data_IF_412787551937
#
_entry.id   IF_412787551937
#
_cell.length_a   1.000
_cell.length_b   1.000
_cell.length_c   1.000
_cell.angle_alpha   90.00
_cell.angle_beta   90.00
_cell.angle_gamma   90.00
#
_symmetry.space_group_name_H-M   'P 1'
#
loop_
_entity.id
_entity.type
_entity.pdbx_description
1 polymer ?
#
# COMPACT_ATOMS: atom_id res chain seq x y z
N UNK A 1 20.10 69.88 -15.42
CA UNK A 1 19.24 70.63 -16.59
C UNK A 1 18.57 69.63 -17.24
N UNK A 2 17.56 69.92 -18.13
CA UNK A 2 16.76 69.15 -19.07
C UNK A 2 16.66 67.52 -18.80
N UNK A 3 15.16 67.02 -18.85
CA UNK A 3 13.96 67.30 -19.66
C UNK A 3 13.48 65.69 -20.58
N UNK A 4 12.80 64.85 -20.04
CA UNK A 4 11.82 65.08 -20.31
C UNK A 4 11.37 64.31 -21.81
N UNK A 5 10.85 62.79 -22.26
CA UNK A 5 9.43 63.03 -22.38
C UNK A 5 8.80 61.64 -22.34
N UNK A 6 7.45 61.53 -21.76
CA UNK A 6 6.25 60.91 -22.64
C UNK A 6 6.38 59.78 -23.39
N UNK A 7 6.05 58.29 -23.48
CA UNK A 7 4.82 57.86 -24.18
C UNK A 7 4.42 57.09 -23.38
N UNK A 8 3.17 57.35 -23.21
CA UNK A 8 1.62 56.13 -22.85
C UNK A 8 1.48 55.81 -24.02
N UNK A 9 2.01 54.70 -24.09
CA UNK A 9 1.11 53.49 -24.97
C UNK A 9 -0.54 51.82 -24.18
N UNK A 10 -1.21 52.63 -24.15
CA UNK A 10 -1.97 51.60 -24.12
C UNK A 10 -2.52 50.48 -24.78
N UNK A 11 -2.57 49.58 -24.81
CA UNK A 11 -3.34 48.47 -25.04
C UNK A 11 -3.84 47.32 -24.59
N UNK A 12 -5.14 47.84 -24.36
CA UNK A 12 -6.16 47.10 -23.84
C UNK A 12 -5.75 45.64 -24.49
N UNK A 13 -5.56 44.50 -23.92
CA UNK A 13 -5.71 43.28 -24.06
C UNK A 13 -6.54 42.34 -23.40
N UNK A 14 -7.89 42.36 -24.21
CA UNK A 14 -8.95 40.93 -23.47
C UNK A 14 -8.30 40.04 -23.01
N UNK A 15 -9.37 40.02 -21.74
CA UNK A 15 -9.27 38.94 -20.83
C UNK A 15 -9.32 37.59 -21.18
N UNK A 16 -8.89 36.70 -21.22
CA UNK A 16 -9.07 35.45 -21.04
C UNK A 16 -9.39 35.05 -19.17
N UNK A 17 -10.45 34.85 -18.99
CA UNK A 17 -11.17 34.53 -17.96
C UNK A 17 -10.39 33.11 -17.64
N UNK A 18 -9.23 32.91 -17.11
CA UNK A 18 -8.81 31.70 -16.39
C UNK A 18 -9.84 31.38 -15.32
N UNK A 19 -10.21 30.23 -15.52
CA UNK A 19 -11.29 29.81 -13.96
C UNK A 19 -10.18 29.26 -13.40
N UNK A 20 -10.20 30.30 -12.00
CA UNK A 20 -9.23 29.91 -10.87
C UNK A 20 -10.05 28.74 -10.15
N UNK A 21 -9.69 28.07 -10.76
CA UNK A 21 -9.15 26.56 -9.93
C UNK A 21 -8.36 26.64 -8.87
N UNK A 22 -9.39 27.07 -7.63
CA UNK A 22 -9.12 27.42 -6.38
C UNK A 22 -8.30 25.87 -6.27
N UNK A 23 -7.07 25.97 -6.38
CA UNK A 23 -6.47 24.90 -5.18
C UNK A 23 -6.80 24.95 -4.38
N UNK A 24 -8.09 24.14 -3.63
CA UNK A 24 -7.81 23.77 -2.37
C UNK A 24 -6.96 23.38 -2.00
N UNK A 25 -6.19 23.38 -1.23
CA UNK A 25 -5.33 22.75 -0.64
C UNK A 25 -5.63 21.92 0.24
N UNK A 26 -6.31 21.17 -0.09
CA UNK A 26 -7.08 19.93 0.75
C UNK A 26 -6.00 19.29 0.82
N UNK A 27 -5.41 19.42 2.07
CA UNK A 27 -5.15 18.28 2.67
C UNK A 27 -6.09 17.54 2.72
N UNK A 28 -5.82 15.97 2.44
CA UNK A 28 -7.00 15.25 2.03
C UNK A 28 -7.22 14.74 3.56
N UNK A 29 -7.78 14.70 4.06
CA UNK A 29 -8.79 14.46 5.20
C UNK A 29 -9.36 12.76 4.63
N UNK A 30 -8.18 12.12 4.52
CA UNK A 30 -8.44 10.89 3.93
C UNK A 30 -8.67 10.34 5.48
N UNK A 31 -10.27 10.00 5.26
CA UNK A 31 -11.42 9.33 6.11
C UNK A 31 -10.63 7.85 5.69
N UNK A 32 -10.25 7.22 6.54
CA UNK A 32 -9.06 5.88 6.15
C UNK A 32 -9.85 4.68 6.19
N UNK A 33 -11.14 4.11 5.25
CA UNK A 33 -11.97 3.28 4.77
C UNK A 33 -10.85 1.98 5.00
N UNK A 34 -11.40 1.19 5.90
CA UNK A 34 -11.09 -0.18 6.05
C UNK A 34 -11.94 -1.34 5.73
N UNK A 35 -11.70 -1.59 4.73
CA UNK A 35 -12.61 -3.01 4.11
C UNK A 35 -13.08 -4.19 5.18
N UNK A 36 -14.18 -4.04 4.95
CA UNK A 36 -14.82 -5.33 5.80
C UNK A 36 -13.72 -7.12 5.87
N UNK A 37 -12.75 -7.15 4.95
CA UNK A 37 -11.85 -7.99 4.46
C UNK A 37 -10.68 -8.00 5.14
N UNK A 38 -10.34 -6.80 5.77
CA UNK A 38 -9.06 -6.38 6.57
C UNK A 38 -8.87 -7.33 7.71
N UNK A 39 -7.94 -7.80 7.21
CA UNK A 39 -6.66 -8.77 8.53
C UNK A 39 -6.71 -8.05 10.13
N UNK A 40 -7.17 -7.64 10.86
CA UNK A 40 -6.70 -7.21 12.30
C UNK A 40 -5.26 -7.59 12.43
N UNK A 41 -4.88 -6.33 12.78
CA UNK A 41 -3.68 -6.67 13.80
C UNK A 41 -2.79 -7.02 12.32
N UNK A 42 -3.06 -6.85 10.99
CA UNK A 42 -1.98 -6.68 9.72
C UNK A 42 -1.65 -5.43 8.98
N UNK A 43 -0.70 -4.80 8.75
CA UNK A 43 -0.70 -3.89 7.78
C UNK A 43 0.49 -4.64 6.67
N UNK A 44 0.37 -3.46 5.45
CA UNK A 44 1.36 -3.85 4.29
C UNK A 44 1.82 -2.31 4.22
N UNK A 45 3.23 -2.00 4.27
CA UNK A 45 4.12 -0.70 4.00
C UNK A 45 4.66 -0.97 3.08
N UNK A 46 4.55 0.33 1.88
CA UNK A 46 5.69 0.24 1.07
C UNK A 46 6.61 1.60 1.56
N UNK A 47 7.54 0.87 1.51
CA UNK A 47 9.27 2.35 2.18
C UNK A 47 8.89 3.06 0.70
N UNK A 48 9.47 4.21 0.82
CA UNK A 48 10.58 5.00 0.10
C UNK A 48 11.92 4.34 -0.35
N UNK A 49 12.36 4.19 -2.13
CA UNK A 49 13.81 4.10 -2.15
C UNK A 49 14.84 4.33 -1.39
N UNK A 50 14.35 6.00 -0.97
CA UNK A 50 15.56 6.23 -0.17
C UNK A 50 16.21 5.22 1.47
N UNK A 51 15.16 4.50 1.52
CA UNK A 51 14.84 3.64 2.88
C UNK A 51 15.73 2.25 3.07
N UNK A 52 15.70 1.88 1.56
CA UNK A 52 16.12 0.47 0.92
C UNK A 52 17.57 -0.13 1.87
N UNK A 53 18.74 0.83 1.92
CA UNK A 53 20.11 0.65 2.72
C UNK A 53 19.91 0.37 3.79
N UNK A 54 18.88 0.99 4.63
CA UNK A 54 18.38 0.72 6.14
C UNK A 54 17.44 -0.59 6.25
N UNK A 55 16.88 -0.63 5.40
CA UNK A 55 15.76 -1.96 5.57
C UNK A 55 16.59 -3.48 4.71
N UNK A 56 17.23 -3.34 4.02
CA UNK A 56 18.35 -4.54 3.86
C UNK A 56 19.36 -5.04 4.99
N UNK A 57 19.36 -3.85 5.57
CA UNK A 57 21.00 -4.07 6.79
C UNK A 57 20.13 -4.52 8.05
N UNK A 58 18.81 -3.47 8.22
CA UNK A 58 18.10 -4.98 9.54
C UNK A 58 17.85 -6.36 8.81
N UNK A 59 17.30 -6.30 7.66
CA UNK A 59 16.87 -7.74 7.34
C UNK A 59 18.28 -8.84 7.03
N UNK A 60 19.40 -8.25 6.79
CA UNK A 60 20.42 -8.83 7.21
C UNK A 60 20.95 -9.49 8.47
N UNK A 61 20.55 -8.56 9.48
CA UNK A 61 21.18 -8.97 10.94
C UNK A 61 20.30 -9.89 11.79
N UNK A 62 18.73 -9.17 10.72
CA UNK A 62 17.67 -10.33 11.78
C UNK A 62 17.28 -11.54 10.95
N UNK A 63 17.91 -12.10 9.76
CA UNK A 63 18.26 -13.28 9.25
C UNK A 63 16.86 -13.62 8.76
N UNK A 64 15.89 -12.47 8.84
CA UNK A 64 14.82 -12.34 7.45
C UNK A 64 13.61 -12.15 9.07
N UNK A 65 14.04 -12.32 10.03
CA UNK A 65 13.23 -12.37 11.45
C UNK A 65 13.12 -10.93 11.89
N UNK A 66 12.38 -9.90 11.54
CA UNK A 66 12.61 -8.87 11.79
C UNK A 66 11.05 -8.66 13.01
N UNK A 67 11.25 -7.52 14.14
CA UNK A 67 10.44 -6.67 15.00
C UNK A 67 10.18 -5.28 14.68
N UNK A 68 11.29 -4.67 13.83
CA UNK A 68 12.07 -3.63 13.46
C UNK A 68 12.09 -3.32 12.20
N UNK A 69 12.22 -2.17 11.81
CA UNK A 69 12.17 -1.64 10.74
C UNK A 69 14.08 -1.01 10.51
N UNK A 70 14.52 -0.82 11.62
CA UNK A 70 16.18 -0.02 11.75
C UNK A 70 15.72 1.44 11.40
N UNK A 71 14.45 2.08 11.19
CA UNK A 71 14.25 3.50 10.81
C UNK A 71 13.42 3.86 12.05
N UNK A 72 14.03 4.72 12.91
CA UNK A 72 13.72 4.99 14.42
C UNK A 72 12.21 5.90 14.34
N UNK A 73 12.03 6.60 13.53
CA UNK A 73 10.59 6.87 13.62
C UNK A 73 9.58 5.87 13.40
N UNK A 74 9.69 5.01 12.21
CA UNK A 74 8.76 4.11 12.44
C UNK A 74 9.27 3.31 13.33
N UNK A 75 10.01 2.52 14.25
CA UNK A 75 10.43 1.93 15.27
C UNK A 75 9.34 2.42 16.36
N UNK A 76 9.62 3.81 16.59
CA UNK A 76 9.11 3.92 17.87
C UNK A 76 7.03 3.91 17.37
N UNK A 77 6.84 3.94 16.16
CA UNK A 77 5.43 3.79 15.90
C UNK A 77 4.88 2.10 16.30
N UNK A 78 5.94 1.74 15.58
CA UNK A 78 5.94 -0.02 16.20
C UNK A 78 6.01 -0.52 17.58
N UNK A 79 6.43 -0.02 17.95
CA UNK A 79 6.41 0.16 19.89
C UNK A 79 5.59 0.48 20.11
N UNK A 80 4.88 1.43 20.06
CA UNK A 80 3.21 1.76 20.22
C UNK A 80 2.49 0.93 19.82
N UNK A 81 2.09 0.36 18.34
CA UNK A 81 1.81 -0.61 18.23
C UNK A 81 1.90 -2.01 18.51
N UNK A 82 2.80 -2.50 19.55
CA UNK A 82 3.16 -3.51 19.90
C UNK A 82 3.66 -4.76 18.73
N UNK A 83 4.03 -4.03 17.83
CA UNK A 83 4.57 -5.12 16.58
C UNK A 83 5.61 -6.01 17.33
N UNK A 84 4.87 -7.63 16.73
CA UNK A 84 5.74 -8.42 17.15
C UNK A 84 6.33 -8.91 15.49
N UNK A 85 6.34 -8.64 14.59
CA UNK A 85 6.62 -9.21 13.15
C UNK A 85 6.38 -8.00 12.09
N UNK A 86 7.98 -8.02 11.37
CA UNK A 86 8.04 -6.91 10.29
C UNK A 86 9.25 -7.56 9.14
N UNK A 87 8.56 -8.33 8.27
CA UNK A 87 8.94 -9.03 6.71
C UNK A 87 8.90 -8.73 6.01
N UNK A 88 9.03 -8.96 4.69
CA UNK A 88 9.11 -8.90 3.62
C UNK A 88 7.82 -9.33 2.78
N UNK A 89 7.33 -8.85 2.09
CA UNK A 89 6.47 -9.36 1.49
C UNK A 89 6.60 -10.33 0.25
N UNK A 90 7.50 -9.69 -0.16
CA UNK A 90 8.48 -10.41 -1.48
C UNK A 90 9.46 -11.64 -0.88
N UNK A 91 9.79 -11.99 -0.64
CA UNK A 91 10.89 -13.18 0.26
C UNK A 91 11.67 -13.03 -0.63
N UNK A 92 13.40 -12.80 -0.04
CA UNK A 92 14.35 -12.78 -0.97
C UNK A 92 14.53 -14.03 -1.93
N UNK A 93 14.78 -14.21 -3.24
CA UNK A 93 15.38 -14.94 -4.02
C UNK A 93 16.18 -14.60 -5.18
N UNK A 94 17.36 -15.87 -4.36
CA UNK A 94 18.68 -14.66 -5.48
C UNK A 94 18.43 -14.98 -6.89
N UNK A 95 17.54 -16.10 -7.22
CA UNK A 95 17.25 -15.99 -8.77
C UNK A 95 16.45 -14.34 -9.62
N UNK A 96 15.83 -13.83 -9.00
CA UNK A 96 14.74 -12.94 -8.89
C UNK A 96 15.41 -11.97 -8.64
N UNK A 97 15.86 -11.67 -7.69
CA UNK A 97 16.21 -10.14 -6.61
C UNK A 97 16.26 -9.20 -7.48
N UNK A 98 17.12 -9.04 -8.84
CA UNK A 98 17.71 -8.18 -9.36
C UNK A 98 16.43 -7.63 -10.00
N UNK A 99 14.98 -8.27 -10.37
CA UNK A 99 13.46 -7.65 -10.93
C UNK A 99 12.90 -7.80 -10.12
N UNK A 100 12.83 -8.07 -8.69
CA UNK A 100 11.91 -7.72 -7.31
C UNK A 100 12.60 -6.03 -7.31
N UNK A 101 14.18 -6.11 -7.47
CA UNK A 101 14.35 -4.31 -7.16
C UNK A 101 13.92 -3.62 -8.00
N UNK A 102 14.49 -4.05 -8.90
CA UNK A 102 13.79 -2.93 -10.56
C UNK A 102 12.48 -2.66 -10.06
N UNK A 103 11.13 -3.22 -9.72
CA UNK A 103 10.04 -3.52 -9.54
C UNK A 103 9.72 -2.68 -8.48
N UNK A 104 10.80 -2.73 -7.64
CA UNK A 104 10.57 -1.94 -6.07
C UNK A 104 9.45 -2.67 -5.28
N UNK A 105 9.85 -3.92 -5.52
CA UNK A 105 8.86 -4.89 -4.52
C UNK A 105 9.79 -5.40 -3.26
N UNK A 106 11.02 -5.06 -3.35
CA UNK A 106 11.68 -5.44 -2.37
C UNK A 106 11.41 -4.28 -0.71
N UNK A 107 10.78 -3.14 -1.11
CA UNK A 107 10.04 -2.51 0.10
C UNK A 107 8.76 -2.56 0.48
N UNK A 108 8.35 -3.43 -0.12
CA UNK A 108 7.14 -3.85 0.37
C UNK A 108 7.63 -4.64 1.74
N UNK A 109 6.75 -4.19 2.92
CA UNK A 109 6.70 -4.89 4.01
C UNK A 109 5.57 -5.41 4.50
N UNK A 110 5.31 -6.50 5.13
CA UNK A 110 4.28 -6.78 6.35
C UNK A 110 4.17 -6.74 7.69
N UNK A 111 3.45 -5.84 8.57
CA UNK A 111 3.56 -5.74 9.66
C UNK A 111 2.08 -6.71 10.66
N UNK A 112 2.72 -7.27 10.86
CA UNK A 112 1.94 -7.80 12.28
C UNK A 112 2.06 -6.99 13.87
N UNK A 113 0.97 -6.95 14.47
CA UNK A 113 0.75 -6.12 15.93
C UNK A 113 -0.20 -6.95 16.02
N UNK A 114 -0.33 -6.22 17.82
CA UNK A 114 -1.51 -6.68 18.87
C UNK A 114 -2.83 -6.05 17.95
N UNK A 115 -3.86 -6.86 18.26
CA UNK A 115 -5.17 -7.00 17.70
C UNK A 115 -6.17 -5.82 18.62
N UNK A 116 -5.08 -5.38 19.54
CA UNK A 116 -6.02 -4.65 20.66
C UNK A 116 -5.83 -2.91 19.84
N UNK A 117 -4.53 -2.82 19.35
CA UNK A 117 -4.74 -1.81 18.70
C UNK A 117 -6.01 -1.95 17.13
N UNK A 118 -6.36 -0.55 16.93
CA UNK A 118 -7.40 -0.23 15.75
C UNK A 118 -6.68 -0.16 14.36
N UNK A 119 -6.66 -0.87 13.55
CA UNK A 119 -5.95 -0.65 11.97
C UNK A 119 -6.08 0.68 11.61
N UNK A 120 -7.25 1.16 11.90
CA UNK A 120 -7.39 2.34 11.79
C UNK A 120 -6.41 3.61 12.03
N UNK A 121 -6.26 3.35 13.58
CA UNK A 121 -5.15 4.20 14.20
C UNK A 121 -3.83 3.56 13.85
N UNK A 122 -3.76 2.50 13.37
CA UNK A 122 -2.20 2.19 13.03
C UNK A 122 -2.08 2.74 11.89
N UNK A 123 -2.71 2.82 10.72
CA UNK A 123 -2.66 2.99 9.09
C UNK A 123 -2.50 5.05 9.85
N UNK A 124 -3.32 5.62 10.71
CA UNK A 124 -3.44 6.73 10.18
C UNK A 124 -1.92 7.71 11.29
N UNK A 125 -1.31 6.65 12.36
CA UNK A 125 0.00 6.78 12.59
C UNK A 125 1.60 6.90 11.94
N UNK A 126 0.62 5.41 11.15
CA UNK A 126 2.25 5.63 9.86
C UNK A 126 2.03 6.06 9.07
N UNK A 127 0.33 6.83 8.32
CA UNK A 127 0.38 7.91 7.18
C UNK A 127 1.43 9.06 7.21
N UNK A 128 1.63 9.23 8.96
CA UNK A 128 2.31 10.53 9.08
C UNK A 128 3.65 10.60 8.54
N UNK A 129 4.24 9.35 8.50
CA UNK A 129 5.51 8.86 8.28
C UNK A 129 6.31 9.51 7.09
N UNK A 130 7.38 10.42 7.30
CA UNK A 130 7.94 10.20 5.43
C UNK A 130 8.18 9.66 5.24
N UNK A 131 8.86 8.29 5.52
CA UNK A 131 9.49 7.54 4.85
C UNK A 131 8.28 6.60 4.21
N UNK A 132 7.42 6.90 5.01
CA UNK A 132 6.24 5.26 4.14
C UNK A 132 5.89 6.31 2.70
N UNK A 133 5.73 5.63 1.62
CA UNK A 133 5.73 5.84 0.30
C UNK A 133 3.83 5.18 0.34
N UNK A 134 3.46 3.69 0.95
CA UNK A 134 2.16 3.49 0.80
C UNK A 134 1.30 2.49 1.62
N UNK A 135 0.36 2.87 2.42
CA UNK A 135 -0.15 1.86 3.38
C UNK A 135 -1.37 0.72 2.77
N UNK A 136 -1.33 -0.34 2.86
CA UNK A 136 -2.35 -1.08 3.03
C UNK A 136 -2.91 -2.00 3.53
N UNK A 137 -4.27 -2.23 4.16
CA UNK A 137 -4.55 -2.97 4.81
C UNK A 137 -4.65 -4.76 4.18
N UNK A 138 -3.66 -5.85 4.46
CA UNK A 138 -3.84 -7.28 4.35
C UNK A 138 -5.46 -7.59 3.90
N UNK A 139 -6.11 -8.24 3.26
CA UNK A 139 -6.90 -8.80 3.21
C UNK A 139 -7.42 -10.20 2.62
N UNK A 140 -8.05 -11.15 3.50
CA UNK A 140 -8.64 -12.38 3.33
C UNK A 140 -9.08 -12.45 1.91
N UNK A 141 -8.69 -13.44 0.77
CA UNK A 141 -8.73 -13.63 -0.71
C UNK A 141 -9.58 -15.26 -0.26
N UNK A 142 -11.15 -14.42 -0.97
CA UNK A 142 -11.80 -15.76 -0.70
C UNK A 142 -12.03 -15.51 -2.74
N UNK A 143 -12.07 -17.19 -2.85
CA UNK A 143 -12.54 -17.55 -4.34
C UNK A 143 -13.84 -16.94 -4.85
N UNK A 144 -13.62 -16.62 -5.85
CA UNK A 144 -15.01 -15.82 -6.36
C UNK A 144 -16.38 -16.42 -6.66
N UNK A 145 -16.50 -17.89 -6.59
CA UNK A 145 -17.42 -18.42 -6.66
C UNK A 145 -18.04 -18.74 -5.09
N UNK A 146 -19.02 -17.97 -4.88
CA UNK A 146 -20.08 -17.56 -3.38
C UNK A 146 -19.74 -17.96 -2.35
N UNK A 147 -19.19 -17.03 -1.57
CA UNK A 147 -18.77 -16.70 -0.08
C UNK A 147 -19.21 -17.76 1.12
N UNK A 148 -20.55 -17.84 0.43
CA UNK A 148 -21.18 -18.61 1.45
C UNK A 148 -21.72 -19.88 1.17
N UNK A 149 -21.11 -20.95 0.70
CA UNK A 149 -20.81 -22.14 -0.02
C UNK A 149 -19.83 -22.42 0.59
N UNK A 150 -20.09 -23.85 1.73
CA UNK A 150 -19.10 -24.78 1.94
C UNK A 150 -18.80 -25.24 0.66
N UNK A 151 -17.58 -25.40 1.04
CA UNK A 151 -16.68 -25.93 -0.67
C UNK A 151 -17.58 -27.08 -0.34
N UNK A 152 -18.30 -27.85 -1.39
CA UNK A 152 -18.40 -29.09 -2.28
C UNK A 152 -17.73 -29.65 -2.44
N UNK A 153 -16.94 -30.65 -2.19
CA UNK A 153 -15.65 -31.41 -2.32
C UNK A 153 -16.91 -32.63 -3.18
N UNK A 154 -17.06 -32.43 -4.97
CA UNK A 154 -17.47 -33.90 -5.43
C UNK A 154 -16.49 -35.05 -5.31
N UNK A 155 -16.71 -35.94 -4.72
CA UNK A 155 -15.74 -37.13 -4.70
C UNK A 155 -15.57 -37.86 -6.14
N UNK A 156 -14.24 -37.89 -6.46
CA UNK A 156 -14.54 -38.47 -8.27
C UNK A 156 -15.53 -39.66 -8.02
N UNK A 157 -16.05 -40.47 -7.48
CA UNK A 157 -17.41 -41.22 -7.75
C UNK A 157 -18.41 -40.74 -7.93
N UNK A 158 -18.69 -39.46 -7.53
CA UNK A 158 -19.60 -38.55 -8.35
C UNK A 158 -19.98 -38.27 -9.83
N UNK A 159 -18.39 -37.64 -10.16
CA UNK A 159 -18.15 -37.82 -11.10
C UNK A 159 -18.83 -38.86 -12.46
N UNK A 160 -18.52 -40.08 -12.07
CA UNK A 160 -18.72 -40.84 -12.80
C UNK A 160 -20.21 -41.24 -12.82
N UNK A 161 -21.09 -40.40 -12.58
CA UNK A 161 -22.90 -40.40 -12.39
C UNK A 161 -23.51 -39.45 -13.34
N UNK A 162 -23.08 -38.93 -14.34
CA UNK A 162 -23.51 -37.94 -15.68
C UNK A 162 -24.01 -39.30 -16.99
N UNK A 163 -24.97 -39.34 -17.00
CA UNK A 163 -25.39 -39.75 -18.25
C UNK A 163 -25.20 -39.40 -19.92
N UNK A 164 -23.93 -40.24 -19.84
CA UNK A 164 -23.83 -39.45 -21.40
C UNK A 164 -24.63 -39.42 -22.06
N UNK A 165 -25.54 -38.24 -22.71
CA UNK A 165 -25.94 -38.30 -23.97
C UNK A 165 -25.11 -38.56 -24.75
N UNK A 166 -25.29 -39.73 -25.29
CA UNK A 166 -25.15 -40.25 -26.57
C UNK A 166 -25.68 -39.87 -27.50
N UNK A 167 -25.70 -38.84 -28.57
CA UNK A 167 -26.01 -38.53 -29.93
C UNK A 167 -26.89 -39.75 -30.64
N UNK A 168 -27.33 -39.93 -30.93
CA UNK A 168 -28.04 -40.85 -31.99
C UNK A 168 -28.40 -40.38 -33.20
N UNK A 169 -27.68 -40.09 -34.43
CA UNK A 169 -27.78 -40.13 -35.91
C UNK A 169 -28.97 -40.88 -35.76
#
# INVERSE_FOLDING_TARGET
MKRIIYITLLLASVGCTKDDIATVDTKPNTEVVIPDEAIEGELIIKFKPEMEAILDQTMTRSAGEATRSGIPSTDEVLDILGAYSFERVFPVDNRHEARTREAGMHLWYIVRFDKSESLAGAMERLSLLGEVDKLQCNREIYPAYNRNSKPHFISCAEADSHPSTRATE
#
